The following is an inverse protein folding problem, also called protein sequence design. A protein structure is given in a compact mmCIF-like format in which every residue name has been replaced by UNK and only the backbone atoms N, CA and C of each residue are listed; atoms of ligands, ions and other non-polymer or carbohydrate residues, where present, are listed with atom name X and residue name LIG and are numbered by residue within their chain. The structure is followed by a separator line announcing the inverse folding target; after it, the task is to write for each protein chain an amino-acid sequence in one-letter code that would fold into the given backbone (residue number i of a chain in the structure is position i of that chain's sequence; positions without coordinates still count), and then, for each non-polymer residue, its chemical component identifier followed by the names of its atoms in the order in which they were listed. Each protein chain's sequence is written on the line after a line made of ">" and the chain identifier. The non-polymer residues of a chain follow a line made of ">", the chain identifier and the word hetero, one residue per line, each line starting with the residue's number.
data_IF_050403117726
#
_entry.id   IF_050403117726
#
_cell.length_a   1.000
_cell.length_b   1.000
_cell.length_c   1.000
_cell.angle_alpha   90.00
_cell.angle_beta   90.00
_cell.angle_gamma   90.00
#
_symmetry.space_group_name_H-M   'P 1'
#
loop_
_entity.id
_entity.type
_entity.pdbx_description
1 polymer ?
#
# COMPACT_ATOMS: atom_id res chain seq x y z
N UNK A 1 -17.71 13.97 21.57
CA UNK A 1 -16.66 13.28 20.77
C UNK A 1 -15.42 14.32 20.91
N UNK A 2 -15.46 15.05 20.21
CA UNK A 2 -14.55 15.69 20.22
C UNK A 2 -13.88 16.54 21.50
N UNK A 3 -15.09 17.09 22.40
CA UNK A 3 -13.78 17.31 23.86
C UNK A 3 -13.50 16.47 24.29
N UNK A 4 -13.78 15.17 24.42
CA UNK A 4 -12.92 14.07 24.71
C UNK A 4 -11.92 13.39 24.39
N UNK A 5 -11.66 13.14 22.52
CA UNK A 5 -10.90 13.09 22.10
C UNK A 5 -10.61 13.89 21.02
N UNK A 6 -9.73 15.05 21.06
CA UNK A 6 -9.66 15.90 20.06
C UNK A 6 -8.88 15.36 18.74
N UNK A 7 -7.94 14.56 19.09
CA UNK A 7 -7.38 13.89 17.91
C UNK A 7 -8.38 12.87 17.16
N UNK A 8 -9.15 12.84 17.07
CA UNK A 8 -10.20 11.26 16.52
C UNK A 8 -10.05 11.44 15.28
N UNK A 9 -10.31 12.48 14.47
CA UNK A 9 -9.97 12.74 13.14
C UNK A 9 -8.83 12.38 12.66
N UNK A 10 -7.51 12.87 13.08
CA UNK A 10 -6.49 12.32 12.82
C UNK A 10 -6.07 10.92 12.42
N UNK A 11 -6.83 10.24 12.98
CA UNK A 11 -6.56 9.05 13.64
C UNK A 11 -7.78 8.38 12.21
N UNK A 12 -8.90 9.13 11.40
CA UNK A 12 -9.52 8.29 10.36
C UNK A 12 -9.47 8.62 9.23
N UNK A 13 -9.15 7.55 8.19
CA UNK A 13 -8.49 7.94 6.82
C UNK A 13 -10.19 8.21 6.05
N UNK A 14 -11.13 8.08 6.65
CA UNK A 14 -12.17 8.36 5.37
C UNK A 14 -13.64 9.18 6.29
N UNK A 15 -14.35 9.59 5.94
CA UNK A 15 -16.04 10.10 6.00
C UNK A 15 -16.95 8.93 5.46
N UNK A 16 -17.96 8.61 6.49
CA UNK A 16 -18.85 7.57 6.07
C UNK A 16 -20.22 8.54 5.72
N UNK A 17 -20.73 8.11 4.63
CA UNK A 17 -22.24 8.96 5.02
C UNK A 17 -23.38 7.70 4.46
N UNK A 18 -24.47 8.13 5.02
CA UNK A 18 -26.08 7.42 4.71
C UNK A 18 -26.88 8.19 3.74
N UNK A 19 -26.61 8.52 2.79
CA UNK A 19 -27.08 9.93 1.98
C UNK A 19 -28.47 9.64 1.09
N UNK A 20 -29.34 8.43 1.89
CA UNK A 20 -30.81 8.56 1.38
C UNK A 20 -31.87 9.88 1.23
N UNK A 21 -32.25 9.47 -0.17
CA UNK A 21 -33.16 10.52 -0.76
C UNK A 21 -34.37 10.71 0.40
N UNK A 22 -34.50 11.47 1.69
CA UNK A 22 -35.57 11.50 2.41
C UNK A 22 -36.86 12.75 2.21
N UNK A 23 -37.90 12.79 2.83
CA UNK A 23 -38.48 12.11 3.39
C UNK A 23 -38.50 9.90 2.40
N UNK A 24 -38.51 9.22 3.65
CA UNK A 24 -39.63 7.88 2.92
C UNK A 24 -38.61 6.88 1.58
N UNK A 25 -37.25 7.70 1.66
CA UNK A 25 -36.47 7.18 0.42
C UNK A 25 -37.18 7.55 -1.02
N UNK A 26 -38.25 8.95 -0.94
CA UNK A 26 -38.07 9.41 -2.34
C UNK A 26 -38.06 10.26 -2.61
N UNK A 27 -37.13 11.18 -2.23
CA UNK A 27 -36.87 12.43 -2.30
C UNK A 27 -36.47 12.40 -3.99
N UNK A 28 -35.92 13.57 -4.33
CA UNK A 28 -35.28 14.31 -5.63
C UNK A 28 -34.41 14.00 -5.53
N UNK A 29 -33.65 13.58 -6.65
CA UNK A 29 -32.03 13.33 -7.28
C UNK A 29 -31.59 14.65 -7.15
N UNK A 30 -31.97 16.22 -6.65
CA UNK A 30 -31.68 17.25 -7.24
C UNK A 30 -31.48 18.15 -4.96
N UNK A 31 -32.08 16.88 -4.36
CA UNK A 31 -32.37 17.59 -3.34
C UNK A 31 -31.16 18.00 -2.48
N UNK A 32 -30.83 19.00 -1.38
CA UNK A 32 -29.42 19.04 -1.11
C UNK A 32 -29.48 19.19 0.55
N UNK A 33 -28.92 19.23 1.31
CA UNK A 33 -28.79 19.52 2.74
C UNK A 33 -29.03 18.03 3.59
N UNK A 34 -29.16 17.83 5.12
CA UNK A 34 -29.06 17.10 5.90
C UNK A 34 -30.39 16.24 5.52
N UNK A 35 -30.00 14.59 4.93
CA UNK A 35 -30.73 13.82 5.10
C UNK A 35 -31.28 13.39 3.48
N UNK A 36 -30.60 14.26 2.43
CA UNK A 36 -30.70 14.19 1.31
C UNK A 36 -29.99 13.23 0.56
N UNK A 37 -29.63 12.85 -0.83
CA UNK A 37 -28.47 12.38 -1.54
C UNK A 37 -27.43 12.94 -1.48
N UNK A 38 -27.01 14.28 -1.15
CA UNK A 38 -25.79 15.19 -0.63
C UNK A 38 -25.77 15.44 0.88
N UNK A 39 -26.42 14.68 1.49
CA UNK A 39 -26.52 14.89 3.21
C UNK A 39 -24.35 14.69 3.50
N UNK A 40 -23.66 14.17 2.33
CA UNK A 40 -22.00 14.61 2.94
C UNK A 40 -21.59 15.61 2.27
N UNK A 41 -22.07 16.78 1.88
CA UNK A 41 -21.84 17.59 2.20
C UNK A 41 -22.26 19.01 3.07
N UNK A 42 -23.36 18.22 3.69
CA UNK A 42 -23.86 18.91 4.71
C UNK A 42 -22.46 18.15 6.08
N UNK A 43 -23.07 17.07 6.04
CA UNK A 43 -21.55 16.41 7.19
C UNK A 43 -20.53 17.25 6.79
N UNK A 44 -19.92 16.92 5.85
CA UNK A 44 -18.71 17.61 5.83
C UNK A 44 -18.47 19.13 5.95
N UNK A 45 -19.33 19.50 5.89
CA UNK A 45 -19.45 21.43 6.33
C UNK A 45 -19.74 21.56 7.48
N UNK A 46 -20.70 20.46 8.31
CA UNK A 46 -20.36 20.30 9.64
C UNK A 46 -19.06 20.25 10.37
N UNK A 47 -18.23 19.35 9.92
CA UNK A 47 -16.29 18.81 10.36
C UNK A 47 -16.37 20.50 10.15
N UNK A 48 -16.09 20.83 8.96
CA UNK A 48 -15.39 22.18 8.94
C UNK A 48 -15.80 23.34 9.75
N UNK A 49 -16.90 23.25 10.46
CA UNK A 49 -17.88 24.13 11.47
C UNK A 49 -17.20 24.15 12.61
N UNK A 50 -16.45 22.29 12.80
CA UNK A 50 -16.16 22.12 14.37
C UNK A 50 -15.06 22.50 14.62
N UNK A 51 -13.60 23.01 13.02
CA UNK A 51 -12.81 23.04 13.28
C UNK A 51 -11.90 21.98 12.49
N UNK A 52 -12.12 21.30 12.30
CA UNK A 52 -11.85 20.01 11.44
C UNK A 52 -11.18 20.08 10.08
N UNK A 53 -10.19 20.95 10.04
CA UNK A 53 -9.91 21.24 8.38
C UNK A 53 -8.88 20.04 8.03
N UNK A 54 -9.00 18.41 8.19
CA UNK A 54 -8.84 17.14 7.20
C UNK A 54 -9.41 17.44 6.34
N UNK A 55 -9.26 17.49 4.80
CA UNK A 55 -10.09 16.40 4.26
C UNK A 55 -10.19 15.44 4.26
N UNK A 56 -11.21 14.82 4.22
CA UNK A 56 -11.26 13.42 4.43
C UNK A 56 -12.29 12.87 3.38
N UNK A 57 -11.39 11.56 2.64
CA UNK A 57 -11.84 10.78 1.67
C UNK A 57 -13.50 10.35 1.67
N UNK A 58 -14.20 10.86 1.23
CA UNK A 58 -15.83 10.22 1.37
C UNK A 58 -16.47 9.01 0.75
N UNK A 59 -16.95 8.60 1.40
CA UNK A 59 -17.61 7.44 1.20
C UNK A 59 -18.98 6.86 1.80
N UNK A 60 -19.80 6.77 0.56
CA UNK A 60 -21.06 6.88 0.46
C UNK A 60 -21.85 5.04 0.72
N UNK A 61 -21.93 4.49 2.12
CA UNK A 61 -21.86 3.29 2.05
C UNK A 61 -22.89 3.02 1.93
N UNK A 62 -24.10 3.50 1.82
CA UNK A 62 -25.61 3.13 1.92
C UNK A 62 -26.41 4.62 0.86
N UNK A 63 -27.18 4.25 0.17
CA UNK A 63 -27.92 4.90 -0.44
C UNK A 63 -28.92 4.50 -1.61
N UNK A 64 -30.06 4.67 -1.62
CA UNK A 64 -30.87 4.13 -3.32
C UNK A 64 -32.48 4.66 -2.47
N UNK A 65 -32.95 4.53 -3.85
CA UNK A 65 -34.64 4.44 -3.86
C UNK A 65 -35.52 3.73 -3.54
N UNK A 66 -36.68 3.44 -2.49
CA UNK A 66 -37.45 2.56 -2.58
C UNK A 66 -38.30 2.28 -3.75
N UNK A 67 -38.24 1.01 -4.33
CA UNK A 67 -39.02 0.66 -5.04
C UNK A 67 -40.76 0.88 -4.54
N UNK A 68 -41.17 0.74 -3.66
CA UNK A 68 -42.37 0.62 -3.17
C UNK A 68 -43.06 2.51 -3.22
N UNK A 69 -42.19 3.20 -3.36
CA UNK A 69 -42.65 4.80 -3.66
C UNK A 69 -42.48 5.16 -4.81
N UNK A 70 -41.15 4.22 -5.76
CA UNK A 70 -41.23 5.13 -7.14
C UNK A 70 -41.03 3.40 -8.18
N UNK A 71 -41.67 3.96 -9.44
CA UNK A 71 -41.25 2.86 -10.65
C UNK A 71 -39.79 2.53 -10.87
N UNK A 72 -40.07 1.62 -11.40
CA UNK A 72 -38.47 1.12 -11.44
C UNK A 72 -37.83 2.09 -12.93
N UNK A 73 -38.66 2.76 -13.54
CA UNK A 73 -37.98 3.86 -14.54
C UNK A 73 -37.72 4.97 -14.18
N UNK A 74 -38.80 5.70 -12.77
CA UNK A 74 -38.18 6.83 -11.97
C UNK A 74 -36.86 6.59 -11.39
N UNK A 75 -36.40 5.24 -10.89
CA UNK A 75 -35.19 5.05 -9.65
C UNK A 75 -34.20 4.92 -10.57
N UNK A 76 -34.25 4.59 -11.89
CA UNK A 76 -33.06 3.93 -12.80
C UNK A 76 -32.90 5.69 -13.34
N UNK A 77 -33.99 6.61 -13.15
CA UNK A 77 -33.31 7.75 -14.30
C UNK A 77 -32.63 8.93 -12.97
N UNK A 78 -33.26 8.34 -11.49
CA UNK A 78 -32.57 9.52 -10.21
C UNK A 78 -30.95 9.54 -10.31
N UNK A 79 -31.37 7.41 -10.36
CA UNK A 79 -29.98 7.08 -9.67
C UNK A 79 -28.56 7.43 -11.03
N UNK A 80 -29.21 7.32 -12.35
CA UNK A 80 -28.23 7.88 -13.70
C UNK A 80 -28.28 9.09 -13.50
N UNK A 81 -29.03 9.82 -12.92
CA UNK A 81 -29.03 11.69 -12.45
C UNK A 81 -27.46 11.62 -11.06
N UNK A 82 -27.90 11.40 -10.21
CA UNK A 82 -27.28 11.03 -9.26
C UNK A 82 -25.56 11.09 -9.30
N UNK A 83 -25.83 9.62 -9.93
CA UNK A 83 -23.79 9.15 -10.84
C UNK A 83 -23.19 10.31 -11.60
N UNK A 84 -24.14 10.63 -12.72
CA UNK A 84 -23.42 11.65 -13.04
C UNK A 84 -23.71 13.08 -12.76
N UNK A 85 -24.03 13.64 -12.10
CA UNK A 85 -23.96 14.94 -11.76
C UNK A 85 -23.97 15.11 -9.90
N UNK A 86 -24.20 14.14 -9.49
CA UNK A 86 -24.44 14.47 -7.57
C UNK A 86 -23.18 13.74 -7.13
N UNK A 87 -23.15 12.78 -7.01
CA UNK A 87 -21.89 11.68 -6.84
C UNK A 87 -20.49 12.10 -7.77
N UNK A 88 -20.44 13.08 -7.91
CA UNK A 88 -18.99 13.82 -9.01
C UNK A 88 -17.77 14.67 -8.02
N UNK A 89 -18.08 14.94 -7.18
CA UNK A 89 -17.14 15.18 -6.28
C UNK A 89 -16.03 14.48 -6.14
N UNK A 90 -14.96 14.90 -6.46
CA UNK A 90 -13.21 14.11 -6.63
C UNK A 90 -13.10 13.62 -5.08
N UNK A 91 -13.81 14.21 -3.71
CA UNK A 91 -13.40 12.95 -2.41
C UNK A 91 -14.60 12.29 -2.70
N UNK A 92 -15.27 11.68 -2.82
CA UNK A 92 -16.04 10.75 -3.41
C UNK A 92 -14.69 9.71 -3.79
N UNK A 93 -14.68 8.41 -3.05
CA UNK A 93 -14.21 7.22 -3.64
C UNK A 93 -14.61 6.17 -3.90
N UNK A 94 -15.57 6.06 -2.97
CA UNK A 94 -17.27 4.63 -3.00
C UNK A 94 -18.58 5.06 -3.33
N UNK A 95 -19.06 4.57 -4.00
CA UNK A 95 -21.35 4.99 -3.51
C UNK A 95 -21.49 3.43 -3.63
N UNK A 96 -22.37 2.92 -2.55
CA UNK A 96 -22.21 1.77 -2.58
C UNK A 96 -24.46 1.77 -2.23
N UNK A 97 -24.91 1.45 -3.64
CA UNK A 97 -26.11 1.40 -3.46
C UNK A 97 -26.97 0.15 -2.57
N UNK A 98 -27.43 -0.02 -1.44
CA UNK A 98 -28.40 -0.69 -0.79
C UNK A 98 -29.58 -1.07 -1.66
N UNK A 99 -30.02 -2.16 -1.62
CA UNK A 99 -28.58 -3.48 -1.83
C UNK A 99 -28.88 -4.05 -2.54
N UNK A 100 -27.81 -5.37 -3.46
CA UNK A 100 -27.97 -5.90 -4.67
C UNK A 100 -29.14 -6.88 -4.35
N UNK A 101 -28.98 -8.05 -3.75
CA UNK A 101 -29.69 -8.95 -3.82
C UNK A 101 -30.36 -9.46 -2.07
N UNK A 102 -31.40 -8.68 -2.02
CA UNK A 102 -32.50 -9.71 -1.10
C UNK A 102 -34.00 -8.86 -0.74
N UNK A 103 -34.50 -9.76 -1.71
CA UNK A 103 -35.64 -9.65 -2.32
C UNK A 103 -36.98 -9.59 -1.47
N UNK A 104 -36.63 -9.83 0.47
CA UNK A 104 -37.33 -10.24 1.21
C UNK A 104 -37.68 -8.91 1.61
N UNK A 105 -38.93 -8.72 2.60
CA UNK A 105 -39.17 -7.64 3.61
C UNK A 105 -38.06 -7.77 4.39
N UNK A 106 -38.09 -6.59 5.56
CA UNK A 106 -38.21 -5.59 5.32
C UNK A 106 -37.56 -4.43 4.25
N UNK A 107 -36.32 -4.89 3.60
CA UNK A 107 -35.36 -4.02 2.53
C UNK A 107 -35.59 -4.73 1.51
N UNK A 108 -36.51 -5.77 0.71
CA UNK A 108 -36.97 -5.86 -0.49
C UNK A 108 -37.07 -4.64 -1.27
N UNK A 109 -37.60 -3.67 -0.77
CA UNK A 109 -38.03 -2.32 -1.64
C UNK A 109 -36.74 -1.61 -1.82
N UNK A 110 -35.63 -1.81 -1.15
CA UNK A 110 -34.49 -1.61 -2.02
C UNK A 110 -33.36 -2.46 -2.87
N UNK A 111 -34.09 -4.01 -3.09
CA UNK A 111 -33.45 -5.11 -3.51
C UNK A 111 -32.96 -4.53 -5.46
N UNK A 112 -32.06 -4.89 -5.69
CA UNK A 112 -31.73 -5.10 -7.38
C UNK A 112 -32.48 -5.69 -7.93
N UNK A 113 -32.38 -7.25 -7.17
CA UNK A 113 -32.84 -8.46 -7.60
C UNK A 113 -34.48 -8.51 -7.22
N UNK A 114 -35.03 -8.80 -7.90
CA UNK A 114 -36.78 -9.52 -8.03
C UNK A 114 -36.63 -10.97 -7.15
N UNK A 115 -37.29 -11.47 -6.48
CA UNK A 115 -37.82 -12.93 -6.11
C UNK A 115 -37.44 -14.04 -6.60
N UNK A 116 -37.75 -13.92 -8.40
CA UNK A 116 -37.38 -14.97 -8.84
C UNK A 116 -35.67 -15.26 -9.62
N UNK A 117 -34.82 -14.38 -8.78
CA UNK A 117 -33.47 -14.00 -8.97
C UNK A 117 -33.05 -12.81 -10.34
N UNK A 118 -34.09 -12.19 -11.04
CA UNK A 118 -34.14 -11.17 -11.89
C UNK A 118 -34.26 -10.05 -11.24
N UNK A 119 -33.02 -9.33 -12.54
CA UNK A 119 -32.74 -7.73 -12.35
C UNK A 119 -34.39 -6.61 -12.09
N UNK A 120 -33.89 -5.73 -11.45
CA UNK A 120 -35.04 -4.61 -11.90
C UNK A 120 -33.86 -4.21 -13.35
N UNK A 121 -35.04 -3.27 -14.09
CA UNK A 121 -34.62 -2.40 -14.96
C UNK A 121 -33.59 -0.90 -14.47
N UNK A 122 -33.66 -0.56 -13.80
CA UNK A 122 -32.96 0.53 -12.65
C UNK A 122 -31.32 -0.43 -12.76
N UNK A 123 -31.44 -1.60 -12.78
CA UNK A 123 -29.57 -2.59 -12.84
C UNK A 123 -28.79 -1.92 -13.87
N UNK A 124 -29.76 -2.45 -14.66
CA UNK A 124 -29.00 -2.58 -15.99
C UNK A 124 -28.61 -0.78 -16.45
N UNK A 125 -29.54 0.34 -16.35
CA UNK A 125 -29.34 1.12 -16.79
C UNK A 125 -27.73 1.65 -15.48
N UNK A 126 -27.46 1.79 -13.92
CA UNK A 126 -26.62 2.02 -13.29
C UNK A 126 -25.35 0.69 -13.72
N UNK A 127 -25.48 -0.39 -13.85
CA UNK A 127 -24.67 -1.19 -14.76
C UNK A 127 -23.88 -0.22 -16.19
N UNK A 128 -24.66 -0.17 -16.97
CA UNK A 128 -24.15 0.64 -18.24
C UNK A 128 -23.59 1.62 -18.41
N UNK A 129 -23.82 2.44 -17.01
CA UNK A 129 -23.34 3.42 -16.98
C UNK A 129 -21.34 3.34 -16.78
N UNK A 130 -20.60 4.77 -17.60
CA UNK A 130 -19.36 4.76 -17.53
C UNK A 130 -18.59 4.71 -16.09
N UNK A 131 -17.77 4.06 -15.85
CA UNK A 131 -17.36 3.68 -14.64
C UNK A 131 -15.69 3.64 -14.53
N UNK A 132 -15.29 4.43 -13.68
CA UNK A 132 -13.75 4.40 -13.37
C UNK A 132 -13.53 2.71 -12.82
N UNK A 133 -12.89 1.87 -13.10
CA UNK A 133 -12.73 0.95 -12.85
C UNK A 133 -12.02 1.23 -11.22
N UNK A 134 -12.20 0.09 -10.34
CA UNK A 134 -12.64 0.03 -8.90
C UNK A 134 -10.63 -0.82 -8.22
N UNK A 135 -10.12 -0.26 -9.13
CA UNK A 135 -8.70 -0.25 -8.52
C UNK A 135 -7.99 1.24 -8.34
N UNK A 136 -8.02 1.09 -7.24
CA UNK A 136 -7.30 2.13 -6.64
C UNK A 136 -5.61 1.71 -6.49
N UNK A 137 -4.96 3.12 -7.48
CA UNK A 137 -3.55 2.89 -6.85
C UNK A 137 -2.96 2.78 -5.86
N UNK A 138 -2.01 2.11 -5.63
CA UNK A 138 -1.83 1.73 -3.88
C UNK A 138 -0.19 2.42 -4.32
N UNK A 139 -0.04 3.28 -2.94
CA UNK A 139 1.02 4.02 -2.96
C UNK A 139 2.07 3.32 -2.56
N UNK A 140 3.03 3.02 -3.26
CA UNK A 140 4.07 2.00 -2.99
C UNK A 140 5.70 3.10 -2.83
N UNK A 141 5.90 3.00 -1.16
CA UNK A 141 6.61 4.05 -0.45
C UNK A 141 7.55 3.96 0.54
N UNK A 142 8.79 3.92 0.24
CA UNK A 142 9.45 3.54 1.78
C UNK A 142 10.75 4.20 2.40
N UNK A 143 11.62 4.25 3.13
CA UNK A 143 12.64 4.89 3.38
C UNK A 143 13.87 3.88 3.70
N UNK A 144 14.89 4.33 3.26
CA UNK A 144 16.34 3.02 3.80
C UNK A 144 16.76 3.82 4.69
N UNK A 145 17.20 2.94 5.89
CA UNK A 145 17.14 3.37 7.37
C UNK A 145 18.52 3.36 7.35
N UNK A 146 19.38 2.24 7.13
CA UNK A 146 20.79 2.30 7.10
C UNK A 146 20.85 1.21 5.50
N UNK A 147 22.17 0.58 5.12
CA UNK A 147 22.61 -0.36 4.02
C UNK A 147 24.26 -0.29 4.71
N UNK A 148 24.39 -1.77 4.38
CA UNK A 148 25.88 -1.87 4.13
C UNK A 148 25.89 -3.04 3.52
N UNK A 149 27.47 -2.74 3.28
CA UNK A 149 28.06 -3.89 2.63
C UNK A 149 29.69 -4.56 3.18
N UNK A 150 29.92 -5.58 2.85
CA UNK A 150 31.35 -5.79 3.54
C UNK A 150 32.18 -5.05 3.21
N UNK A 151 33.04 -4.42 4.45
CA UNK A 151 33.50 -3.27 4.49
C UNK A 151 34.86 -3.44 3.70
N UNK A 152 35.52 -4.68 3.36
CA UNK A 152 36.93 -5.34 2.02
C UNK A 152 36.11 -6.38 1.61
N UNK A 153 36.15 -6.06 0.12
CA UNK A 153 35.21 -7.15 -0.28
C UNK A 153 36.63 -7.69 -1.79
N UNK A 154 37.23 -8.81 -1.94
CA UNK A 154 37.76 -9.48 -3.08
C UNK A 154 37.27 -8.59 -4.55
N UNK A 155 38.23 -8.30 -5.48
CA UNK A 155 37.87 -8.19 -6.74
C UNK A 155 37.59 -9.84 -7.60
N UNK A 156 36.36 -9.53 -7.89
CA UNK A 156 36.10 -10.76 -8.98
C UNK A 156 35.63 -11.54 -7.98
N UNK A 157 35.25 -11.19 -6.88
CA UNK A 157 34.09 -12.18 -5.86
C UNK A 157 33.08 -11.80 -5.80
N UNK A 158 32.09 -12.48 -4.76
CA UNK A 158 30.77 -12.29 -4.57
C UNK A 158 31.09 -11.43 -3.53
N UNK A 159 30.13 -11.00 -2.68
CA UNK A 159 29.80 -10.20 -1.63
C UNK A 159 28.40 -10.15 -1.06
N UNK A 160 28.21 -10.09 -0.07
CA UNK A 160 26.91 -9.91 0.66
C UNK A 160 26.67 -8.79 1.48
N UNK A 161 25.56 -7.78 1.66
CA UNK A 161 25.01 -6.68 1.90
C UNK A 161 23.83 -6.49 2.98
N UNK A 162 23.05 -5.92 3.06
CA UNK A 162 22.13 -5.77 3.94
C UNK A 162 21.48 -4.42 4.23
N UNK A 163 20.33 -4.19 3.75
CA UNK A 163 19.96 -3.03 3.69
C UNK A 163 18.52 -2.85 4.65
N UNK A 164 18.71 -2.34 5.96
CA UNK A 164 16.86 -2.07 6.48
C UNK A 164 16.22 -0.26 5.96
N UNK A 165 15.13 -1.01 6.04
CA UNK A 165 14.28 0.02 5.41
C UNK A 165 12.76 -0.01 5.55
N UNK A 166 12.07 0.93 6.12
CA UNK A 166 10.78 0.63 6.53
C UNK A 166 9.76 1.30 5.11
N UNK A 167 8.69 0.42 4.97
CA UNK A 167 7.42 0.46 4.88
C UNK A 167 7.21 1.41 4.95
N UNK A 168 6.80 2.89 4.17
CA UNK A 168 5.69 3.69 4.45
C UNK A 168 4.59 4.07 3.59
N UNK A 169 4.20 2.95 2.62
CA UNK A 169 3.44 2.92 1.16
C UNK A 169 2.19 2.12 2.04
N UNK A 170 1.15 1.82 1.06
CA UNK A 170 0.28 0.76 1.73
C UNK A 170 0.40 -0.24 0.86
N UNK A 171 1.27 -0.96 0.23
CA UNK A 171 1.20 -2.07 -0.42
C UNK A 171 2.06 -3.01 0.59
N UNK A 172 1.94 -4.37 0.89
CA UNK A 172 2.77 -5.07 1.05
C UNK A 172 4.37 -5.70 0.26
N UNK A 173 5.16 -4.95 0.69
CA UNK A 173 6.57 -5.50 0.06
C UNK A 173 6.88 -6.65 0.12
N UNK A 174 7.04 -7.95 -0.89
CA UNK A 174 7.78 -9.15 -1.52
C UNK A 174 8.75 -9.02 -2.23
N UNK A 175 9.28 -10.20 -2.29
CA UNK A 175 10.94 -10.43 -3.41
C UNK A 175 10.50 -10.45 -4.57
N UNK A 176 9.28 -10.41 -5.13
CA UNK A 176 9.06 -10.45 -6.76
C UNK A 176 8.59 -8.84 -7.00
N UNK A 177 8.23 -8.38 -6.38
CA UNK A 177 7.50 -6.67 -6.55
C UNK A 177 9.16 -6.21 -6.38
N UNK A 178 9.98 -5.96 -5.07
CA UNK A 178 10.75 -5.48 -4.86
C UNK A 178 11.94 -5.51 -5.23
N UNK A 179 12.80 -4.58 -5.75
CA UNK A 179 13.85 -4.82 -6.39
C UNK A 179 15.46 -3.81 -6.07
N UNK A 180 16.39 -4.02 -5.91
CA UNK A 180 17.57 -3.08 -5.23
C UNK A 180 18.08 -2.48 -6.83
N UNK A 181 17.81 -0.70 -6.50
CA UNK A 181 18.83 -0.17 -7.97
C UNK A 181 20.13 0.09 -6.80
N UNK A 182 20.76 1.14 -8.06
CA UNK A 182 21.72 1.96 -7.83
C UNK A 182 21.93 3.39 -8.38
N UNK A 183 22.65 4.37 -7.95
CA UNK A 183 22.47 5.58 -8.73
C UNK A 183 23.85 5.43 -9.55
N UNK A 184 23.52 6.42 -10.94
CA UNK A 184 24.17 6.41 -11.77
C UNK A 184 24.91 5.03 -12.42
N UNK A 185 25.36 3.85 -11.59
CA UNK A 185 25.47 2.32 -12.25
C UNK A 185 24.81 1.45 -11.63
N UNK A 186 24.26 0.62 -11.91
CA UNK A 186 23.87 -0.44 -11.23
C UNK A 186 24.19 -1.56 -10.80
N UNK A 187 23.98 -1.92 -9.45
CA UNK A 187 25.00 -3.65 -8.88
C UNK A 187 24.63 -4.25 -9.46
N UNK A 188 25.91 -5.29 -10.43
CA UNK A 188 25.29 -6.71 -10.75
C UNK A 188 24.90 -7.52 -9.66
N UNK A 189 23.79 -7.34 -9.44
CA UNK A 189 22.92 -8.13 -8.56
C UNK A 189 22.57 -9.44 -8.78
N UNK A 190 23.14 -10.85 -7.73
CA UNK A 190 22.97 -12.16 -7.81
C UNK A 190 21.81 -12.85 -6.97
N UNK A 191 21.08 -12.28 -6.13
CA UNK A 191 20.12 -12.87 -5.78
C UNK A 191 19.77 -11.40 -4.17
N UNK A 192 18.44 -11.50 -3.83
CA UNK A 192 17.80 -10.81 -2.76
C UNK A 192 17.06 -11.31 -2.09
N UNK A 193 16.81 -11.37 -0.39
CA UNK A 193 16.10 -12.39 0.01
C UNK A 193 15.34 -11.50 1.66
N UNK A 194 13.96 -11.34 1.98
CA UNK A 194 13.53 -10.75 2.93
C UNK A 194 12.16 -11.51 3.16
N UNK A 195 11.48 -11.20 4.46
CA UNK A 195 9.93 -11.35 4.89
C UNK A 195 9.58 -10.58 3.91
N UNK A 196 8.55 -10.48 3.95
CA UNK A 196 7.09 -9.41 3.22
C UNK A 196 7.38 -8.26 4.70
N UNK A 197 7.52 -7.20 3.98
CA UNK A 197 7.57 -5.90 4.88
C UNK A 197 6.10 -5.18 4.83
N UNK A 198 5.39 -5.82 5.67
CA UNK A 198 3.72 -4.32 5.65
C UNK A 198 4.00 -3.06 5.79
N UNK A 199 3.43 -2.12 5.58
CA UNK A 199 3.04 -1.12 5.51
C UNK A 199 3.41 -0.55 7.13
N UNK A 200 3.87 0.55 7.41
CA UNK A 200 4.54 0.99 8.54
C UNK A 200 5.37 0.10 9.33
N UNK A 201 6.03 -1.12 8.74
CA UNK A 201 6.82 -2.01 9.60
C UNK A 201 8.43 -1.65 9.06
N UNK A 202 9.27 -2.01 10.08
CA UNK A 202 10.34 -2.28 9.18
C UNK A 202 11.05 -3.80 8.62
N UNK A 203 11.72 -3.60 8.17
CA UNK A 203 12.57 -5.13 7.31
C UNK A 203 13.86 -4.66 6.72
N UNK A 204 14.24 -6.18 7.15
CA UNK A 204 16.05 -6.50 6.53
C UNK A 204 16.06 -7.05 5.10
N UNK A 205 16.58 -6.49 4.69
CA UNK A 205 17.01 -7.31 3.51
C UNK A 205 17.98 -7.33 3.09
N UNK A 206 18.41 -8.73 3.04
CA UNK A 206 20.13 -9.50 2.60
C UNK A 206 20.17 -9.06 0.71
N UNK A 207 21.24 -8.66 0.20
CA UNK A 207 21.57 -9.27 -1.04
C UNK A 207 23.11 -9.78 -1.23
N UNK A 208 23.36 -10.37 -2.53
CA UNK A 208 24.27 -10.65 -3.00
C UNK A 208 24.65 -10.15 -4.02
N UNK A 209 25.79 -9.68 -4.55
CA UNK A 209 26.15 -9.03 -5.66
C UNK A 209 27.51 -9.81 -5.98
N UNK A 210 27.89 -9.33 -7.27
CA UNK A 210 29.35 -9.35 -8.28
C UNK A 210 30.02 -8.23 -7.61
N UNK A 211 31.71 -7.93 -7.10
CA UNK A 211 32.73 -7.23 -6.88
C UNK A 211 32.69 -6.77 -8.45
N UNK A 212 33.30 -5.99 -8.31
CA UNK A 212 34.25 -5.13 -10.08
C UNK A 212 35.59 -5.76 -9.93
N UNK A 213 36.12 -5.49 -10.88
CA UNK A 213 37.59 -6.01 -11.26
C UNK A 213 38.49 -4.84 -10.59
N UNK A 214 38.20 -3.85 -10.19
CA UNK A 214 39.12 -2.57 -10.05
C UNK A 214 39.39 -2.72 -8.39
N UNK A 215 40.37 -2.32 -7.98
CA UNK A 215 40.75 -2.09 -7.01
C UNK A 215 40.18 -0.69 -6.27
N UNK A 216 40.46 -0.51 -5.16
CA UNK A 216 40.08 1.10 -4.56
C UNK A 216 38.91 1.25 -3.33
N UNK A 217 38.36 2.57 -3.48
CA UNK A 217 37.01 2.83 -2.71
C UNK A 217 35.64 2.31 -3.57
N UNK A 218 35.06 1.59 -3.37
CA UNK A 218 33.94 1.61 -4.01
C UNK A 218 32.91 1.67 -3.12
N UNK A 219 32.33 3.00 -3.73
CA UNK A 219 31.30 4.13 -2.94
C UNK A 219 29.74 3.57 -3.84
N UNK A 220 28.68 2.97 -3.58
CA UNK A 220 27.41 3.28 -4.28
C UNK A 220 26.18 3.60 -3.79
N UNK A 221 24.95 3.87 -3.70
CA UNK A 221 24.19 4.56 -3.15
C UNK A 221 22.70 3.86 -4.18
N UNK A 222 22.36 2.77 -2.78
CA UNK A 222 21.03 2.15 -3.47
C UNK A 222 20.22 2.57 -2.87
N UNK A 223 19.05 2.18 -3.48
CA UNK A 223 17.53 2.56 -3.63
C UNK A 223 16.96 1.09 -3.77
N UNK A 224 15.49 1.15 -3.14
CA UNK A 224 14.44 0.52 -3.68
C UNK A 224 13.25 0.16 -4.76
N UNK A 225 13.66 -0.27 -5.77
CA UNK A 225 12.17 0.18 -6.79
C UNK A 225 10.96 -0.89 -6.45
N UNK A 226 10.08 -0.42 -7.00
CA UNK A 226 8.66 -1.14 -6.86
C UNK A 226 8.09 -1.93 -8.01
N UNK A 227 7.20 -2.66 -7.55
CA UNK A 227 6.46 -3.29 -8.63
C UNK A 227 6.37 -2.90 -10.11
N UNK A 228 5.94 -1.62 -10.27
CA UNK A 228 6.11 -0.56 -11.38
C UNK A 228 7.73 -0.33 -11.76
N UNK A 229 8.82 -0.82 -11.03
CA UNK A 229 9.95 -0.15 -11.38
C UNK A 229 10.65 0.91 -10.85
N UNK A 230 9.59 1.65 -10.46
CA UNK A 230 9.89 3.20 -10.32
C UNK A 230 10.56 2.92 -8.66
N UNK A 231 11.16 3.96 -8.66
CA UNK A 231 12.11 3.83 -7.49
C UNK A 231 10.96 4.47 -5.89
N UNK A 232 10.83 3.38 -4.95
CA UNK A 232 10.15 3.84 -3.95
C UNK A 232 10.82 4.14 -2.36
N UNK A 233 12.26 4.59 -2.77
CA UNK A 233 12.55 5.24 -1.30
C UNK A 233 14.22 5.63 -1.56
N UNK A 234 14.62 6.75 -1.02
CA UNK A 234 15.85 7.55 -0.40
C UNK A 234 17.23 6.43 -1.00
N UNK A 235 17.83 7.31 -1.49
CA UNK A 235 19.31 6.26 -1.83
C UNK A 235 19.80 6.75 -0.32
N UNK A 236 20.79 5.48 0.06
CA UNK A 236 21.84 5.38 1.03
C UNK A 236 22.93 4.73 0.07
N UNK A 237 24.14 5.46 1.02
CA UNK A 237 25.34 5.06 0.53
C UNK A 237 25.77 3.69 1.14
N UNK A 238 26.59 2.88 0.38
CA UNK A 238 27.23 2.11 1.03
C UNK A 238 28.54 2.03 0.52
N UNK A 239 29.81 1.98 1.56
CA UNK A 239 30.73 2.00 1.10
C UNK A 239 32.06 1.23 1.62
N UNK A 240 32.92 0.70 0.35
CA UNK A 240 33.51 -0.86 0.83
C UNK A 240 35.34 -0.58 0.25
N UNK A 241 36.11 -1.53 0.64
CA UNK A 241 37.46 -1.25 0.00
C UNK A 241 37.39 -2.61 -0.70
N UNK A 242 37.57 -1.99 -1.75
CA UNK A 242 37.77 -3.36 -3.16
C UNK A 242 39.72 -4.12 -3.35
N UNK A 243 39.67 -5.02 -2.32
CA UNK A 243 41.03 -5.12 -2.68
C UNK A 243 41.20 -6.61 -4.08
N UNK A 244 42.45 -6.58 -4.76
CA UNK A 244 42.71 -7.86 -5.38
C UNK A 244 44.06 -8.86 -4.54
N UNK A 245 42.94 -9.69 -3.93
CA UNK A 245 43.51 -11.05 -3.23
C UNK A 245 44.76 -11.62 -4.27
N UNK A 246 45.48 -11.54 -4.01
CA UNK A 246 46.95 -12.29 -4.65
C UNK A 246 46.98 -13.91 -3.49
N UNK A 247 46.72 -14.62 -4.65
CA UNK A 247 47.36 -16.41 -4.10
C UNK A 247 48.08 -16.71 -2.98
N UNK A 248 49.27 -16.00 -3.10
CA UNK A 248 50.60 -16.19 -2.54
C UNK A 248 50.26 -15.03 -1.26
N UNK A 249 49.59 -14.26 -0.97
CA UNK A 249 49.57 -13.12 0.69
C UNK A 249 48.62 -13.76 1.24
N UNK A 250 47.49 -14.45 1.19
CA UNK A 250 46.35 -15.35 1.18
C UNK A 250 46.90 -16.43 2.26
N UNK A 251 47.72 -16.99 1.71
CA UNK A 251 48.79 -18.51 2.52
C UNK A 251 49.26 -17.86 3.37
N UNK A 252 50.12 -16.69 3.11
CA UNK A 252 51.06 -15.94 4.43
C UNK A 252 50.72 -15.16 5.49
N UNK A 253 48.89 -14.87 5.34
CA UNK A 253 48.04 -14.46 6.55
C UNK A 253 47.67 -15.40 7.15
N UNK A 254 47.28 -16.34 6.53
CA UNK A 254 46.70 -17.91 7.56
C UNK A 254 47.13 -18.87 8.35
N UNK A 255 48.58 -18.95 7.66
CA UNK A 255 50.00 -19.76 7.73
C UNK A 255 50.19 -19.56 9.28
N UNK A 256 50.04 -19.24 9.73
CA UNK A 256 50.71 -18.85 11.93
C UNK A 256 49.15 -18.87 12.28
N UNK A 257 47.83 -18.45 11.66
CA UNK A 257 46.89 -19.14 12.42
C UNK A 257 46.41 -20.85 12.10
N UNK A 258 46.86 -21.42 10.90
CA UNK A 258 47.07 -22.66 11.09
C UNK A 258 47.62 -23.64 11.59
N UNK A 259 48.61 -22.96 12.12
CA UNK A 259 50.24 -23.26 12.42
C UNK A 259 49.84 -23.37 14.08
N UNK A 260 48.94 -22.64 14.68
CA UNK A 260 48.21 -22.59 16.00
C UNK A 260 47.35 -23.71 15.88
N UNK A 261 46.79 -23.44 15.30
CA UNK A 261 45.42 -24.53 15.29
C UNK A 261 45.98 -26.00 15.24
N UNK A 262 46.81 -26.17 14.26
CA UNK A 262 47.85 -27.63 14.18
C UNK A 262 48.62 -28.13 15.73
N UNK A 263 49.43 -27.10 16.43
CA UNK A 263 50.11 -27.10 17.58
C UNK A 263 49.55 -27.16 18.63
N UNK A 264 48.47 -27.49 18.68
CA UNK A 264 47.36 -27.30 19.71
C UNK A 264 47.25 -28.49 20.38
N UNK A 265 47.86 -29.17 20.59
CA UNK A 265 47.84 -31.23 20.91
C UNK A 265 47.07 -30.72 22.35
N UNK A 266 45.56 -32.21 21.99
CA UNK A 266 44.28 -32.18 23.33
C UNK A 266 44.88 -32.56 24.33
N UNK A 267 45.16 -31.25 25.84
CA UNK A 267 45.58 -31.66 26.74
C UNK A 267 44.65 -32.90 27.30
N UNK A 268 45.95 -33.95 27.47
CA UNK A 268 45.51 -35.22 28.27
C UNK A 268 44.10 -35.95 28.58
N UNK A 269 43.32 -36.59 28.30
CA UNK A 269 42.45 -37.58 29.32
C UNK A 269 43.05 -38.53 29.88
N UNK A 270 43.18 -37.28 31.43
CA UNK A 270 43.75 -37.95 32.72
C UNK A 270 42.93 -39.26 32.89
N UNK A 271 42.95 -40.73 33.40
CA UNK A 271 42.20 -41.50 33.67
C UNK A 271 41.74 -41.26 35.22
N UNK A 272 40.85 -40.94 35.40
CA UNK A 272 40.09 -41.92 36.68
C UNK A 272 38.55 -42.46 36.43
#
# INVERSE_FOLDING_TARGET
>A
MIASNPNVFENIDGWVSHSYPNPAFSGKETDSGKGTIRSFEWETSTLKSLGINKELPIFITETGWSNQNLSESMIGEKLSHAFTNVWTDSRIVAVTPFILNYPQPPFGVFSWTKSDGSFYSFYDKVRDLAKIKGEPKQIEKGTILGAFAQPIIPTESDYVGLILARNTGQSIWNQNEVSIGSDFVDIPLKSTSFLEIEPGKLGLILFKAAAPENTGIYTRSLFLRGSDKERITNSFPIEAYLIKLDKVQISSFFDPILKYFQNSEPYGSGTL
#
